data_IF_017514869879
#
_entry.id   IF_017514869879
#
_cell.length_a   1.000
_cell.length_b   1.000
_cell.length_c   1.000
_cell.angle_alpha   90.00
_cell.angle_beta   90.00
_cell.angle_gamma   90.00
#
_symmetry.space_group_name_H-M   'P 1'
#
loop_
_entity.id
_entity.type
_entity.pdbx_description
1 polymer ?
#
# COMPACT_ATOMS: atom_id res chain seq x y z
N UNK A 1 -18.14 -4.17 11.47
CA UNK A 1 -17.82 -4.82 11.03
C UNK A 1 -17.07 -4.40 9.55
N UNK A 2 -15.81 -4.50 8.83
CA UNK A 2 -15.14 -3.49 7.75
C UNK A 2 -15.83 -4.24 6.35
N UNK A 3 -15.91 -3.33 5.54
CA UNK A 3 -16.74 -3.02 3.96
C UNK A 3 -15.39 -4.34 3.60
N UNK A 4 -14.42 -4.69 3.80
CA UNK A 4 -13.47 -5.55 3.41
C UNK A 4 -14.07 -6.87 4.08
N UNK A 5 -14.43 -6.94 5.10
CA UNK A 5 -15.20 -8.16 5.25
C UNK A 5 -16.31 -8.74 4.69
N UNK A 6 -17.14 -7.55 4.31
CA UNK A 6 -18.53 -7.74 3.66
C UNK A 6 -18.21 -7.63 2.24
N UNK A 7 -17.54 -7.13 1.79
CA UNK A 7 -17.45 -8.09 0.51
C UNK A 7 -16.44 -9.38 0.09
N UNK A 8 -16.05 -9.76 0.93
CA UNK A 8 -15.12 -11.16 1.08
C UNK A 8 -16.47 -12.39 1.44
N UNK A 9 -17.67 -11.59 2.18
CA UNK A 9 -18.39 -12.59 2.43
C UNK A 9 -19.67 -12.67 1.72
N UNK A 10 -20.04 -11.45 1.00
CA UNK A 10 -20.49 -11.52 -0.13
C UNK A 10 -20.11 -12.29 -1.51
N UNK A 11 -18.91 -12.44 -1.53
CA UNK A 11 -18.38 -13.37 -2.60
C UNK A 11 -17.75 -14.56 -2.39
N UNK A 12 -18.11 -14.98 -1.05
CA UNK A 12 -17.07 -16.09 -0.67
C UNK A 12 -17.06 -16.94 -1.65
N UNK A 13 -18.16 -17.80 -2.08
CA UNK A 13 -17.77 -19.13 -3.05
C UNK A 13 -17.46 -18.60 -4.28
N UNK A 14 -17.50 -17.54 -4.86
CA UNK A 14 -17.08 -16.70 -6.09
C UNK A 14 -15.63 -17.02 -6.06
N UNK A 15 -15.10 -16.64 -4.80
CA UNK A 15 -13.70 -16.63 -4.62
C UNK A 15 -12.76 -17.82 -3.98
N UNK A 16 -13.77 -18.77 -3.79
CA UNK A 16 -13.25 -20.69 -3.31
C UNK A 16 -12.46 -20.31 -2.06
N UNK A 17 -13.33 -19.17 -1.01
CA UNK A 17 -12.52 -19.38 -0.08
C UNK A 17 -12.90 -20.20 1.19
N UNK A 18 -12.54 -20.62 1.64
CA UNK A 18 -12.39 -21.76 2.94
C UNK A 18 -12.93 -21.12 4.05
N UNK A 19 -12.49 -19.88 4.51
CA UNK A 19 -12.46 -19.44 5.79
C UNK A 19 -12.33 -17.97 5.54
N UNK A 20 -13.35 -16.69 6.58
CA UNK A 20 -13.09 -15.70 6.36
C UNK A 20 -12.77 -15.63 8.49
N UNK A 21 -11.98 -14.36 8.53
CA UNK A 21 -11.46 -14.23 9.88
C UNK A 21 -11.41 -12.48 9.92
N UNK A 22 -12.40 -12.07 10.89
CA UNK A 22 -11.73 -10.30 10.71
C UNK A 22 -11.82 -9.96 12.46
N UNK A 23 -10.86 -9.54 13.20
CA UNK A 23 -10.46 -9.26 14.29
C UNK A 23 -10.52 -7.48 13.85
N UNK A 24 -11.20 -7.16 15.46
CA UNK A 24 -11.37 -5.92 15.70
C UNK A 24 -10.28 -5.77 17.02
N UNK A 25 -9.70 -4.12 16.50
CA UNK A 25 -8.96 -3.60 17.85
C UNK A 25 -10.02 -2.78 18.89
N UNK A 26 -10.41 -2.55 20.03
CA UNK A 26 -11.12 -1.68 20.92
C UNK A 26 -10.11 -0.87 21.79
N UNK A 27 -10.50 0.67 21.52
CA UNK A 27 -9.47 1.33 22.36
C UNK A 27 -9.94 1.43 23.65
N UNK A 28 -8.75 1.53 24.65
CA UNK A 28 -9.65 1.37 26.37
C UNK A 28 -10.09 2.33 27.02
N UNK A 29 -10.45 3.87 25.98
CA UNK A 29 -10.75 4.86 26.23
C UNK A 29 -11.79 5.47 25.97
N UNK A 30 -12.71 4.49 24.79
CA UNK A 30 -13.33 5.02 24.06
C UNK A 30 -15.14 4.61 25.01
N UNK A 31 -14.92 4.42 25.92
CA UNK A 31 -16.25 3.99 26.29
C UNK A 31 -15.89 4.85 27.93
N UNK A 32 -16.04 6.14 28.14
CA UNK A 32 -15.84 6.67 29.13
C UNK A 32 -16.81 6.96 29.62
N UNK A 33 -17.85 5.97 30.51
CA UNK A 33 -19.21 5.87 30.62
C UNK A 33 -19.57 4.54 31.69
N UNK A 34 -18.98 3.56 31.26
CA UNK A 34 -19.06 2.44 32.29
C UNK A 34 -17.92 1.70 32.42
N UNK A 35 -17.54 1.70 33.42
CA UNK A 35 -16.25 0.30 33.46
C UNK A 35 -16.12 -1.10 33.06
N UNK A 36 -16.18 -0.95 31.68
CA UNK A 36 -16.23 -2.11 30.64
C UNK A 36 -15.09 -2.33 30.16
N UNK A 37 -14.03 -3.54 30.66
CA UNK A 37 -12.74 -4.04 29.88
C UNK A 37 -13.21 -3.79 28.50
N UNK A 38 -13.03 -2.90 27.56
CA UNK A 38 -13.35 -3.15 26.08
C UNK A 38 -12.25 -4.25 25.73
N UNK A 39 -13.01 -5.08 25.40
CA UNK A 39 -12.21 -6.75 24.62
C UNK A 39 -12.27 -6.13 23.09
N UNK A 40 -11.49 -6.71 22.93
CA UNK A 40 -10.81 -6.81 20.91
C UNK A 40 -12.57 -7.92 20.62
N UNK A 41 -12.74 -7.48 19.36
CA UNK A 41 -13.25 -8.95 19.44
C UNK A 41 -13.15 -9.44 17.62
N UNK A 42 -13.37 -10.62 17.53
CA UNK A 42 -13.38 -11.39 16.28
C UNK A 42 -14.43 -12.53 15.92
N UNK A 43 -14.69 -12.52 14.29
CA UNK A 43 -15.61 -13.55 14.16
C UNK A 43 -15.01 -14.30 12.97
N UNK A 44 -15.52 -15.28 12.73
CA UNK A 44 -15.33 -16.23 11.80
C UNK A 44 -16.40 -16.71 11.03
N UNK A 45 -15.93 -17.28 9.28
CA UNK A 45 -17.08 -17.65 8.79
C UNK A 45 -16.60 -18.42 7.67
N UNK A 46 -17.30 -19.53 7.22
CA UNK A 46 -16.90 -20.69 6.86
C UNK A 46 -17.85 -20.97 5.59
N UNK A 47 -18.43 -19.81 5.04
CA UNK A 47 -20.07 -20.08 3.92
C UNK A 47 -20.99 -20.49 4.37
N UNK A 48 -21.42 -21.21 5.60
CA UNK A 48 -22.63 -21.77 5.50
C UNK A 48 -24.22 -20.96 6.50
N UNK A 49 -23.40 -19.76 7.29
CA UNK A 49 -24.06 -18.98 8.22
C UNK A 49 -24.72 -17.54 7.74
N UNK A 50 -25.92 -16.92 8.05
CA UNK A 50 -25.95 -15.76 7.48
C UNK A 50 -25.42 -14.52 8.12
N UNK A 51 -25.56 -13.46 7.66
CA UNK A 51 -24.70 -12.49 7.70
C UNK A 51 -25.47 -12.14 9.36
N UNK A 52 -26.30 -12.31 9.83
CA UNK A 52 -27.36 -12.02 11.04
C UNK A 52 -26.63 -13.13 12.14
N UNK A 53 -26.19 -14.29 12.08
CA UNK A 53 -26.05 -15.10 12.15
C UNK A 53 -24.65 -15.51 13.10
N UNK A 54 -23.94 -14.83 12.32
CA UNK A 54 -22.31 -14.89 11.99
C UNK A 54 -22.02 -13.30 12.41
N UNK A 55 -23.20 -12.63 12.66
CA UNK A 55 -22.28 -11.15 13.65
C UNK A 55 -22.60 -11.34 15.07
N UNK A 56 -23.99 -12.31 15.14
CA UNK A 56 -24.44 -12.40 16.54
C UNK A 56 -23.44 -13.79 17.41
N UNK A 57 -22.21 -14.47 16.74
CA UNK A 57 -21.41 -15.50 16.98
C UNK A 57 -19.74 -14.91 17.41
N UNK A 58 -19.98 -13.49 17.76
CA UNK A 58 -18.41 -12.72 18.27
C UNK A 58 -18.21 -12.89 18.80
N UNK A 59 -17.05 -13.54 18.87
CA UNK A 59 -16.01 -14.34 19.93
C UNK A 59 -14.69 -12.93 20.42
N UNK A 60 -14.84 -12.65 22.16
CA UNK A 60 -14.21 -11.53 22.80
C UNK A 60 -12.59 -11.75 22.42
N UNK A 61 -11.88 -11.09 22.78
CA UNK A 61 -10.49 -11.37 22.87
C UNK A 61 -10.21 -11.30 24.18
N UNK A 62 -9.07 -11.93 25.00
CA UNK A 62 -8.56 -11.21 26.96
C UNK A 62 -7.92 -9.98 26.53
N UNK A 63 -7.30 -9.24 26.09
CA UNK A 63 -7.27 -8.31 25.55
C UNK A 63 -7.89 -7.39 24.40
N UNK A 64 -7.28 -6.08 24.13
CA UNK A 64 -8.51 -4.96 23.17
C UNK A 64 -7.93 -5.59 21.78
N UNK A 65 -7.15 -6.52 21.19
CA UNK A 65 -7.61 -7.24 19.70
C UNK A 65 -6.46 -6.69 19.10
N UNK A 66 -5.56 -5.52 19.72
CA UNK A 66 -4.11 -5.51 19.22
C UNK A 66 -3.55 -6.56 18.17
N UNK A 67 -2.92 -6.01 16.98
CA UNK A 67 -2.76 -7.21 15.91
C UNK A 67 -0.99 -7.89 16.58
N UNK A 68 -0.55 -7.07 17.72
CA UNK A 68 0.62 -7.31 17.73
C UNK A 68 0.36 -8.46 19.20
N UNK A 69 -0.59 -8.57 19.76
CA UNK A 69 -1.65 -9.58 20.99
C UNK A 69 -0.86 -11.14 19.99
N UNK A 70 -0.95 -12.02 21.18
CA UNK A 70 -0.81 -13.59 21.38
C UNK A 70 -1.96 -13.83 20.57
N UNK A 71 -2.95 -13.61 21.00
CA UNK A 71 -4.27 -13.92 20.36
C UNK A 71 -4.88 -13.68 18.89
N UNK A 72 -4.28 -12.14 18.50
CA UNK A 72 -4.26 -11.56 17.27
C UNK A 72 -3.37 -12.58 16.14
N UNK A 73 -2.17 -12.66 16.46
CA UNK A 73 -1.39 -13.47 16.11
C UNK A 73 -1.05 -15.09 15.68
N UNK A 74 -2.19 -15.01 16.37
CA UNK A 74 -2.77 -17.14 16.57
C UNK A 74 -3.44 -16.88 15.53
N UNK A 75 -4.60 -15.99 15.04
CA UNK A 75 -5.43 -16.02 13.91
C UNK A 75 -4.49 -15.62 12.55
N UNK A 76 -3.64 -14.73 13.10
CA UNK A 76 -2.84 -14.46 11.63
C UNK A 76 -2.07 -15.59 11.50
N UNK A 77 -1.92 -16.38 12.04
CA UNK A 77 -0.65 -17.63 11.67
C UNK A 77 -1.86 -18.36 10.90
N UNK A 78 -3.03 -18.51 11.12
CA UNK A 78 -4.59 -19.03 10.88
C UNK A 78 -4.50 -18.93 9.02
N UNK A 79 -4.33 -17.52 8.57
CA UNK A 79 -4.77 -16.23 7.60
C UNK A 79 -3.63 -16.92 6.61
N UNK A 80 -3.91 -17.21 5.41
CA UNK A 80 -2.49 -16.78 4.39
C UNK A 80 -2.50 -15.56 3.77
N UNK A 81 -3.99 -14.87 3.17
CA UNK A 81 -4.03 -13.46 2.76
C UNK A 81 -4.46 -12.26 3.72
N UNK A 82 -3.75 -11.43 4.32
CA UNK A 82 -4.39 -10.36 5.19
C UNK A 82 -4.82 -9.43 4.08
N UNK A 83 -5.93 -8.83 4.49
CA UNK A 83 -6.71 -7.32 3.74
C UNK A 83 -7.27 -6.46 4.65
N UNK A 84 -6.78 -5.17 4.69
CA UNK A 84 -6.87 -4.24 5.80
C UNK A 84 -6.79 -2.85 5.52
N UNK A 85 -7.38 -1.85 6.25
CA UNK A 85 -6.95 -0.56 6.47
C UNK A 85 -5.73 -0.37 7.42
N UNK A 86 -4.72 -0.70 7.84
CA UNK A 86 -3.86 -0.72 8.86
C UNK A 86 -3.95 0.78 9.32
N UNK A 87 -3.80 0.80 10.87
CA UNK A 87 -2.99 2.33 11.32
C UNK A 87 -1.91 2.62 10.32
N UNK A 88 -1.90 4.40 9.96
CA UNK A 88 -0.68 4.40 9.17
C UNK A 88 0.36 4.83 10.32
N UNK A 89 0.24 4.98 11.65
CA UNK A 89 1.29 4.92 12.75
C UNK A 89 2.15 3.98 12.66
N UNK A 90 1.00 2.55 12.83
CA UNK A 90 1.97 1.46 12.28
C UNK A 90 1.93 0.72 11.51
N UNK A 91 1.72 1.28 10.40
CA UNK A 91 1.99 0.64 9.09
C UNK A 91 3.55 -0.17 8.65
N UNK A 92 4.30 0.47 9.62
CA UNK A 92 5.79 -0.55 8.89
C UNK A 92 6.14 -1.58 9.70
N UNK A 93 5.32 -1.13 11.05
CA UNK A 93 5.74 -2.77 12.38
C UNK A 93 4.83 -3.56 11.81
N UNK A 94 3.53 -3.25 11.26
CA UNK A 94 2.40 -3.78 10.70
C UNK A 94 2.70 -4.77 9.41
N UNK A 95 3.43 -4.43 8.56
CA UNK A 95 3.94 -4.83 7.24
C UNK A 95 5.09 -5.61 7.57
N UNK A 96 6.24 -5.24 8.71
CA UNK A 96 6.92 -6.17 9.10
C UNK A 96 6.69 -7.61 9.53
N UNK A 97 5.56 -7.84 10.41
CA UNK A 97 4.46 -8.52 10.83
C UNK A 97 4.43 -9.61 9.59
N UNK A 98 3.47 -9.26 8.93
CA UNK A 98 3.06 -9.61 7.62
C UNK A 98 4.15 -10.32 7.34
N UNK A 99 5.89 -9.87 7.21
CA UNK A 99 6.43 -10.34 6.25
C UNK A 99 7.26 -11.69 7.11
N UNK A 100 7.17 -11.97 8.18
CA UNK A 100 7.87 -12.19 9.16
C UNK A 100 6.91 -13.86 9.12
N UNK A 101 5.60 -13.47 9.39
CA UNK A 101 4.42 -14.46 9.11
C UNK A 101 4.13 -15.32 7.80
N UNK A 102 5.33 -14.85 6.72
CA UNK A 102 5.16 -14.93 5.33
C UNK A 102 4.08 -14.87 4.51
N UNK A 103 3.03 -13.75 4.68
CA UNK A 103 1.70 -13.42 4.67
C UNK A 103 1.25 -12.88 3.46
N UNK A 104 0.51 -13.23 2.28
CA UNK A 104 -0.35 -12.02 1.35
C UNK A 104 -0.82 -11.05 1.73
N UNK A 105 -0.96 -9.96 1.20
CA UNK A 105 -1.82 -9.02 1.82
C UNK A 105 -2.15 -8.18 0.54
N UNK A 106 -3.52 -7.36 1.00
CA UNK A 106 -3.65 -6.32 -0.20
C UNK A 106 -4.04 -5.31 0.89
N UNK A 107 -3.36 -4.20 1.57
CA UNK A 107 -3.13 -3.01 2.19
C UNK A 107 -3.55 -1.86 1.95
N UNK A 108 -3.66 -1.00 2.20
CA UNK A 108 -4.26 0.57 2.43
C UNK A 108 -3.00 1.20 2.87
N UNK A 109 -2.07 1.77 2.21
CA UNK A 109 -1.25 2.34 2.69
C UNK A 109 -1.16 4.35 2.82
N UNK A 110 -0.09 4.88 3.11
CA UNK A 110 0.34 6.22 2.45
C UNK A 110 0.78 6.68 1.73
N UNK A 111 0.77 7.26 0.48
CA UNK A 111 2.08 7.26 -0.22
C UNK A 111 3.46 7.89 0.10
N UNK A 112 3.81 8.08 1.18
CA UNK A 112 4.70 8.14 2.02
C UNK A 112 5.17 7.19 2.35
N UNK A 113 4.84 6.25 2.67
CA UNK A 113 4.61 4.73 2.97
C UNK A 113 6.02 4.40 2.48
N UNK A 114 6.14 4.54 0.49
CA UNK A 114 7.03 3.74 0.00
C UNK A 114 8.36 4.44 0.22
N UNK A 115 8.42 6.12 0.72
CA UNK A 115 10.18 6.44 1.41
C UNK A 115 10.54 5.88 2.84
N UNK A 116 10.21 5.33 3.38
CA UNK A 116 10.65 4.55 4.44
C UNK A 116 11.47 3.24 4.21
N UNK A 117 12.59 3.02 4.90
CA UNK A 117 13.91 2.59 4.27
C UNK A 117 13.90 1.40 3.95
N UNK A 118 12.66 0.37 5.27
CA UNK A 118 12.12 -0.91 5.40
C UNK A 118 11.28 -1.51 3.73
N UNK A 119 10.43 -0.26 3.90
CA UNK A 119 9.19 -0.68 2.86
C UNK A 119 9.81 -0.19 1.44
N UNK A 120 11.18 0.75 1.39
CA UNK A 120 11.60 0.75 -0.26
C UNK A 120 12.45 -0.68 -0.08
N UNK A 121 13.12 -1.17 0.67
CA UNK A 121 14.11 -2.35 0.34
C UNK A 121 13.09 -3.35 -0.10
N UNK A 122 12.13 -3.70 0.33
CA UNK A 122 10.89 -4.65 0.27
C UNK A 122 10.72 -4.54 -0.86
N UNK A 123 10.62 -3.07 -1.92
CA UNK A 123 10.00 -2.95 -2.87
C UNK A 123 11.01 -3.35 -4.16
N UNK A 124 12.19 -2.56 -3.64
CA UNK A 124 13.28 -2.64 -4.35
C UNK A 124 14.07 -4.43 -4.54
N UNK A 125 13.63 -5.23 -3.51
CA UNK A 125 13.69 -6.67 -3.50
C UNK A 125 12.89 -7.47 -4.00
N UNK A 126 11.97 -6.91 -4.78
CA UNK A 126 11.00 -7.89 -5.17
C UNK A 126 10.02 -8.55 -4.61
N UNK A 127 10.43 -7.99 -3.02
CA UNK A 127 9.29 -9.10 -2.13
C UNK A 127 7.55 -8.49 -2.11
N UNK A 128 7.74 -6.98 -2.20
CA UNK A 128 6.47 -6.19 -2.22
C UNK A 128 6.40 -5.03 -3.44
N UNK A 129 5.05 -4.72 -3.81
CA UNK A 129 4.95 -3.66 -4.80
C UNK A 129 3.55 -2.78 -4.81
N UNK A 130 3.56 -2.01 -5.18
CA UNK A 130 2.17 -0.95 -5.15
C UNK A 130 1.18 -1.56 -5.92
N UNK A 131 -0.07 -1.92 -5.64
CA UNK A 131 -1.30 -2.90 -6.28
C UNK A 131 -2.29 -1.68 -7.68
N UNK A 132 -3.12 -2.21 -7.78
CA UNK A 132 -3.87 -1.87 -8.43
C UNK A 132 -4.58 0.64 -8.13
N UNK A 133 -4.01 1.12 -9.19
CA UNK A 133 -4.61 2.85 -8.62
C UNK A 133 -3.54 3.12 -7.45
N UNK A 134 -3.92 4.41 -7.75
CA UNK A 134 -3.02 5.76 -6.55
C UNK A 134 -3.65 6.49 -6.06
N UNK A 135 -3.42 7.43 -5.27
CA UNK A 135 -4.40 8.33 -4.71
C UNK A 135 -5.81 7.93 -4.77
N UNK A 136 -6.82 9.26 -5.79
CA UNK A 136 -8.22 8.84 -5.99
C UNK A 136 -8.79 7.89 -6.42
N UNK A 137 -8.00 7.11 -7.25
CA UNK A 137 -8.07 5.99 -7.98
C UNK A 137 -8.32 5.09 -6.85
N UNK A 138 -8.05 4.70 -6.11
CA UNK A 138 -7.79 3.45 -4.77
C UNK A 138 -9.06 3.29 -4.51
N UNK A 139 -9.90 4.35 -3.99
CA UNK A 139 -11.71 4.01 -2.96
C UNK A 139 -11.86 5.81 -2.80
N UNK A 140 -12.87 5.49 -2.54
CA UNK A 140 -13.75 6.87 -1.54
C UNK A 140 -14.08 6.42 -0.32
N UNK A 141 -13.34 6.58 0.48
CA UNK A 141 -13.71 6.19 2.04
C UNK A 141 -15.18 6.88 2.34
N UNK A 142 -16.05 6.27 3.29
CA UNK A 142 -16.83 6.78 4.27
C UNK A 142 -16.76 7.45 5.29
N UNK A 143 -16.94 8.64 5.97
CA UNK A 143 -16.70 9.44 6.74
C UNK A 143 -18.01 9.77 7.33
N UNK A 144 -17.92 10.02 8.94
CA UNK A 144 -18.73 10.40 9.96
C UNK A 144 -19.68 11.87 9.52
N UNK A 145 -20.81 12.04 9.73
CA UNK A 145 -22.10 12.75 9.16
C UNK A 145 -21.36 14.44 10.07
N UNK A 146 -20.23 14.04 10.85
CA UNK A 146 -19.86 15.81 11.17
C UNK A 146 -18.75 15.96 10.74
N UNK A 147 -17.78 15.10 9.89
CA UNK A 147 -16.78 15.39 9.15
C UNK A 147 -16.91 15.97 7.64
N UNK A 148 -16.33 17.76 7.93
CA UNK A 148 -16.49 18.52 7.03
C UNK A 148 -16.01 17.93 5.70
N UNK A 149 -16.89 18.42 4.26
CA UNK A 149 -16.68 17.78 3.18
C UNK A 149 -16.13 19.18 2.52
N UNK A 150 -15.10 19.07 1.91
CA UNK A 150 -14.48 20.30 1.16
C UNK A 150 -13.47 19.66 0.40
N UNK A 151 -13.61 20.88 -0.81
CA UNK A 151 -12.80 20.33 -2.37
C UNK A 151 -13.82 19.20 -2.90
N UNK A 152 -13.09 18.92 -4.46
CA UNK A 152 -13.67 18.57 -5.54
C UNK A 152 -13.18 16.85 -4.98
N UNK A 153 -13.40 16.42 -4.31
CA UNK A 153 -12.99 14.89 -3.89
C UNK A 153 -13.61 14.31 -2.72
N UNK A 154 -14.79 15.26 -2.68
CA UNK A 154 -15.80 14.85 -1.97
C UNK A 154 -17.10 14.53 -2.76
N UNK A 155 -17.58 13.38 -2.70
CA UNK A 155 -19.15 13.35 -2.73
C UNK A 155 -20.65 12.73 -1.69
N UNK A 156 -22.04 12.90 -2.04
CA UNK A 156 -22.87 11.77 -1.29
C UNK A 156 -23.21 11.17 -2.19
N UNK A 157 -23.41 9.89 -1.97
CA UNK A 157 -23.33 9.01 -2.72
C UNK A 157 -25.56 8.87 -2.95
N UNK A 158 -25.96 8.04 -3.18
CA UNK A 158 -27.33 8.09 -3.42
C UNK A 158 -28.14 7.39 -2.52
N UNK A 159 -27.24 6.71 -1.45
CA UNK A 159 -27.71 6.34 0.05
C UNK A 159 -27.67 7.56 1.10
N UNK A 160 -27.14 8.39 0.90
CA UNK A 160 -26.47 9.76 1.74
C UNK A 160 -25.23 9.53 2.98
N UNK A 161 -24.44 8.54 1.92
CA UNK A 161 -22.65 8.36 2.36
C UNK A 161 -21.94 9.45 2.29
N UNK A 162 -21.25 10.27 3.24
CA UNK A 162 -20.22 11.28 2.70
C UNK A 162 -19.54 10.33 2.32
N UNK A 163 -18.45 10.90 1.06
CA UNK A 163 -17.57 10.13 0.99
C UNK A 163 -16.23 10.91 0.47
N UNK A 164 -15.12 10.86 1.00
CA UNK A 164 -13.87 11.25 0.56
C UNK A 164 -12.92 10.43 -0.48
N UNK A 165 -12.16 11.44 -1.10
CA UNK A 165 -11.33 10.63 -1.90
C UNK A 165 -9.58 10.97 -1.64
N UNK A 166 -8.51 10.71 -0.90
CA UNK A 166 -7.41 11.18 -0.33
C UNK A 166 -6.31 11.00 -1.80
N UNK A 167 -5.87 11.82 -1.99
CA UNK A 167 -4.55 11.89 -3.17
C UNK A 167 -3.51 10.91 -2.57
N UNK A 168 -3.37 10.70 -1.00
CA UNK A 168 -1.64 10.23 -0.71
C UNK A 168 -2.29 8.58 -0.29
N UNK A 169 -3.35 8.14 -0.66
CA UNK A 169 -3.20 6.56 -0.91
C UNK A 169 -3.09 5.71 -1.81
N UNK A 170 -2.20 4.13 -1.30
CA UNK A 170 -1.60 3.42 -2.65
C UNK A 170 -2.40 2.49 -1.99
N UNK A 171 -2.32 0.84 -2.54
CA UNK A 171 -2.69 -0.38 -2.49
C UNK A 171 -0.86 -0.63 -2.01
N UNK A 172 -0.81 -1.71 -1.21
CA UNK A 172 0.54 -2.04 -1.28
C UNK A 172 0.53 -3.51 -1.42
N UNK A 173 1.22 -4.26 -2.01
CA UNK A 173 0.50 -5.63 -1.73
C UNK A 173 2.24 -6.70 -2.46
N UNK A 174 1.92 -7.73 -1.72
CA UNK A 174 2.69 -8.93 -2.41
C UNK A 174 2.03 -10.21 -3.37
N UNK A 175 0.91 -9.83 -3.66
CA UNK A 175 -0.37 -10.59 -4.40
C UNK A 175 0.10 -10.28 -6.20
N UNK A 176 0.89 -11.01 -6.72
CA UNK A 176 0.31 -11.03 -8.27
C UNK A 176 -0.02 -10.76 -8.65
N UNK A 177 -0.42 -9.31 -9.96
CA UNK A 177 -1.53 -8.90 -10.69
C UNK A 177 -0.74 -8.43 -12.35
N UNK A 178 -1.68 -8.61 -13.03
CA UNK A 178 -1.61 -9.02 -14.49
C UNK A 178 -0.68 -7.42 -14.96
N UNK A 179 -1.29 -6.29 -14.44
CA UNK A 179 -0.55 -4.88 -14.67
C UNK A 179 0.52 -4.68 -14.17
N UNK A 180 1.30 -5.64 -13.23
CA UNK A 180 2.33 -5.35 -12.72
C UNK A 180 3.58 -5.98 -13.63
N UNK A 181 3.18 -6.69 -14.55
CA UNK A 181 3.94 -7.25 -15.86
C UNK A 181 3.37 -6.48 -17.36
N UNK A 182 2.58 -5.33 -16.83
CA UNK A 182 3.16 -4.46 -18.40
C UNK A 182 4.16 -3.69 -18.89
N UNK A 183 4.65 -4.09 -19.97
CA UNK A 183 5.33 -3.23 -20.68
C UNK A 183 5.57 -1.93 -20.46
N UNK A 184 6.10 -0.66 -19.90
CA UNK A 184 6.02 0.50 -19.74
C UNK A 184 6.32 0.90 -21.29
N UNK A 185 5.64 1.44 -22.60
CA UNK A 185 6.10 2.02 -23.70
C UNK A 185 6.65 3.45 -23.45
N UNK A 186 8.29 3.12 -23.95
CA UNK A 186 9.11 4.04 -24.26
C UNK A 186 8.84 4.71 -25.47
N UNK A 187 9.51 5.93 -25.64
CA UNK A 187 9.05 6.81 -26.77
C UNK A 187 10.09 7.76 -27.13
N UNK A 188 11.09 7.96 -26.33
CA UNK A 188 11.79 9.15 -26.35
C UNK A 188 13.29 8.25 -26.47
N UNK A 189 13.87 9.27 -27.31
CA UNK A 189 15.72 8.71 -27.23
C UNK A 189 16.17 10.21 -26.75
N UNK A 190 17.50 9.36 -25.80
CA UNK A 190 18.37 10.33 -24.89
C UNK A 190 18.78 11.60 -25.93
N UNK A 191 19.00 13.12 -25.28
CA UNK A 191 19.55 13.99 -25.75
C UNK A 191 20.29 14.27 -24.33
N UNK A 192 22.12 14.52 -24.61
CA UNK A 192 22.59 15.27 -24.07
C UNK A 192 22.33 16.68 -23.79
N UNK A 193 21.59 16.98 -24.73
CA UNK A 193 20.89 18.69 -23.65
C UNK A 193 19.54 18.37 -23.68
N UNK A 194 19.15 17.91 -23.15
CA UNK A 194 17.84 17.83 -22.37
C UNK A 194 17.51 16.74 -21.24
N UNK A 195 18.48 16.12 -20.87
CA UNK A 195 18.62 15.23 -20.08
C UNK A 195 20.08 15.83 -18.94
N UNK A 196 19.53 16.94 -18.02
CA UNK A 196 20.84 17.04 -16.70
C UNK A 196 21.55 15.71 -16.39
N UNK A 197 22.46 15.93 -15.74
CA UNK A 197 22.97 15.05 -15.14
C UNK A 197 23.13 15.02 -13.56
N UNK A 198 23.36 14.10 -12.63
CA UNK A 198 23.39 14.35 -11.38
C UNK A 198 24.57 15.02 -11.04
N UNK A 199 25.00 15.98 -9.94
CA UNK A 199 26.00 16.53 -8.92
C UNK A 199 26.89 15.30 -8.95
N UNK A 200 26.40 14.77 -7.97
CA UNK A 200 26.86 13.55 -6.75
C UNK A 200 26.39 12.07 -7.61
N UNK A 201 25.97 11.91 -8.32
CA UNK A 201 25.58 10.76 -8.88
C UNK A 201 26.26 10.40 -10.18
N UNK A 202 26.55 9.14 -11.04
CA UNK A 202 26.55 8.70 -12.24
C UNK A 202 25.01 8.29 -12.68
N UNK A 203 23.90 9.24 -13.51
CA UNK A 203 23.53 9.40 -13.55
C UNK A 203 22.31 10.68 -14.39
N UNK A 204 21.66 10.23 -15.08
CA UNK A 204 20.19 11.30 -15.60
C UNK A 204 19.05 11.40 -14.64
N UNK A 205 18.95 12.98 -14.72
CA UNK A 205 17.62 13.02 -13.91
C UNK A 205 16.39 12.95 -14.85
N UNK A 206 15.40 12.31 -14.94
CA UNK A 206 14.49 12.08 -15.90
C UNK A 206 13.09 12.61 -15.31
N UNK A 207 12.57 14.04 -15.42
CA UNK A 207 11.60 14.63 -14.67
C UNK A 207 10.39 14.09 -14.76
N UNK A 208 9.86 13.21 -15.74
CA UNK A 208 8.52 12.29 -16.08
C UNK A 208 8.92 10.84 -16.13
N UNK A 209 8.11 10.10 -16.03
CA UNK A 209 8.36 8.55 -16.30
C UNK A 209 8.15 8.57 -17.79
N UNK A 210 7.30 9.54 -18.58
CA UNK A 210 7.04 9.39 -19.83
C UNK A 210 8.44 9.92 -20.73
N UNK A 211 9.13 10.52 -20.13
CA UNK A 211 10.38 10.93 -20.44
C UNK A 211 11.68 9.88 -20.72
N UNK A 212 11.23 8.94 -19.60
CA UNK A 212 12.48 7.73 -19.73
C UNK A 212 12.63 7.11 -21.50
N UNK A 213 14.15 7.66 -21.67
CA UNK A 213 14.39 7.15 -22.65
C UNK A 213 15.01 5.75 -23.02
N UNK A 214 14.80 4.98 -24.57
CA UNK A 214 14.80 3.80 -24.40
C UNK A 214 15.89 3.41 -24.61
N UNK A 215 16.86 4.15 -25.50
CA UNK A 215 18.48 3.74 -25.75
C UNK A 215 19.59 4.23 -24.61
N UNK A 216 18.93 5.16 -23.43
CA UNK A 216 19.75 5.74 -22.75
C UNK A 216 19.87 3.78 -21.49
N UNK A 217 21.52 3.13 -21.27
CA UNK A 217 21.50 2.15 -20.79
C UNK A 217 22.56 2.55 -19.38
N UNK A 218 22.62 4.11 -18.60
CA UNK A 218 22.98 4.14 -18.04
C UNK A 218 22.09 4.49 -16.94
N UNK A 219 22.24 4.69 -15.13
CA UNK A 219 21.22 5.15 -14.18
C UNK A 219 20.51 5.90 -14.43
N UNK A 220 19.16 6.22 -14.23
CA UNK A 220 18.19 7.46 -14.45
C UNK A 220 17.91 7.43 -13.41
N UNK A 221 17.50 8.54 -12.91
CA UNK A 221 16.47 9.17 -10.95
C UNK A 221 15.16 9.16 -11.53
N UNK A 222 14.21 8.66 -11.61
CA UNK A 222 12.60 8.98 -12.17
C UNK A 222 11.55 9.25 -10.90
N UNK A 223 10.66 9.67 -11.10
CA UNK A 223 9.73 10.12 -10.35
C UNK A 223 9.50 8.90 -9.42
N UNK A 224 8.62 9.34 -8.03
CA UNK A 224 8.81 8.14 -6.95
C UNK A 224 7.34 7.68 -7.57
N UNK A 225 6.65 8.08 -8.34
CA UNK A 225 5.13 7.19 -9.01
C UNK A 225 5.43 6.52 -10.37
N UNK A 226 6.84 6.37 -10.57
CA UNK A 226 7.21 5.48 -11.84
C UNK A 226 6.85 3.87 -10.61
N UNK A 227 6.65 3.67 -9.57
CA UNK A 227 6.87 2.16 -9.00
C UNK A 227 5.13 1.80 -9.06
N UNK A 228 4.19 2.70 -9.43
CA UNK A 228 2.93 2.47 -10.36
C UNK A 228 3.11 1.31 -11.03
N UNK A 229 3.94 1.63 -11.98
CA UNK A 229 4.38 1.26 -13.05
C UNK A 229 5.97 0.28 -13.79
N UNK A 230 6.08 -0.05 -12.19
CA UNK A 230 7.00 -0.34 -12.62
C UNK A 230 7.04 -2.30 -12.83
N UNK A 231 7.74 -2.23 -13.82
CA UNK A 231 8.19 -3.69 -14.32
C UNK A 231 9.64 -4.43 -14.17
N UNK A 232 9.69 -5.55 -13.17
CA UNK A 232 11.11 -6.06 -12.62
C UNK A 232 11.34 -6.60 -14.33
N UNK A 233 10.92 -7.03 -15.03
CA UNK A 233 11.82 -7.45 -16.83
C UNK A 233 12.10 -6.50 -17.01
N UNK A 234 11.53 -4.94 -17.27
CA UNK A 234 11.85 -3.63 -18.28
C UNK A 234 12.74 -2.85 -17.36
N UNK A 235 12.85 -2.95 -15.95
CA UNK A 235 13.70 -2.11 -15.32
C UNK A 235 14.19 -3.10 -14.18
N UNK A 236 15.48 -2.35 -13.76
CA UNK A 236 16.24 -2.62 -12.39
C UNK A 236 15.96 -1.72 -11.24
N UNK A 237 15.74 -1.64 -10.03
CA UNK A 237 15.55 -0.33 -9.18
C UNK A 237 17.46 -0.94 -8.20
N UNK A 238 18.24 0.11 -8.58
CA UNK A 238 19.40 0.28 -7.66
C UNK A 238 19.26 1.10 -6.73
N UNK A 239 18.18 1.96 -6.53
CA UNK A 239 18.68 2.97 -5.32
C UNK A 239 17.68 3.89 -5.04
N UNK A 240 17.16 5.08 -3.89
CA UNK A 240 16.64 5.74 -3.65
C UNK A 240 17.04 6.87 -3.03
N UNK A 241 17.00 8.55 -3.50
CA UNK A 241 17.25 9.52 -3.40
C UNK A 241 18.48 9.78 -2.88
N UNK A 242 19.78 8.81 -2.80
CA UNK A 242 20.66 9.70 -1.87
C UNK A 242 21.80 9.50 -3.46
N UNK A 243 22.89 10.38 -3.74
CA UNK A 243 23.99 9.98 -4.60
C UNK A 243 24.89 9.26 -3.73
N UNK A 244 26.29 9.27 -4.51
CA UNK A 244 27.40 8.44 -3.95
C UNK A 244 28.05 8.87 -2.27
N UNK A 245 27.77 10.00 -2.64
CA UNK A 245 28.31 10.77 -1.34
C UNK A 245 27.22 10.45 0.15
N UNK A 246 26.34 9.66 -0.38
CA UNK A 246 25.05 9.88 1.29
C UNK A 246 23.85 10.90 1.21
N UNK A 247 24.51 11.79 0.28
CA UNK A 247 23.57 12.71 0.41
C UNK A 247 22.26 13.06 -0.27
N UNK A 248 21.79 13.81 -0.49
CA UNK A 248 20.14 13.94 -1.83
C UNK A 248 20.82 14.00 -2.66
N UNK A 249 20.23 13.33 -3.60
CA UNK A 249 20.52 13.58 -5.19
C UNK A 249 20.47 15.21 -5.68
N UNK A 250 21.44 15.87 -6.04
CA UNK A 250 21.11 17.24 -6.52
C UNK A 250 21.50 17.27 -7.80
N UNK A 251 20.70 18.21 -8.77
CA UNK A 251 21.19 18.49 -10.24
C UNK A 251 21.49 20.20 -10.45
N UNK A 252 22.54 20.75 -10.73
CA UNK A 252 22.94 21.84 -10.89
C UNK A 252 22.98 22.75 -9.64
N UNK A 253 23.61 21.77 -8.45
CA UNK A 253 22.85 22.63 -6.80
C UNK A 253 21.99 22.76 -6.37
N UNK A 254 20.54 21.75 -6.54
CA UNK A 254 19.85 21.67 -6.09
C UNK A 254 18.97 20.46 -6.33
N UNK A 255 17.99 20.36 -5.06
CA UNK A 255 17.75 18.64 -4.42
C UNK A 255 16.36 18.62 -5.71
N UNK A 256 16.17 18.02 -6.54
CA UNK A 256 14.82 17.51 -6.75
C UNK A 256 13.97 16.53 -5.56
N UNK A 257 12.99 16.70 -5.89
CA UNK A 257 11.79 15.79 -5.28
C UNK A 257 12.43 14.27 -5.22
N UNK A 258 12.18 13.63 -4.35
CA UNK A 258 12.36 12.10 -4.15
C UNK A 258 12.04 11.69 -5.11
N UNK A 259 13.78 10.85 -5.59
CA UNK A 259 13.85 10.16 -6.92
C UNK A 259 13.89 8.53 -6.17
N UNK A 260 13.59 7.69 -7.56
CA UNK A 260 13.92 6.45 -7.32
C UNK A 260 14.80 6.07 -8.54
N UNK A 261 15.84 5.54 -8.33
CA UNK A 261 17.38 5.45 -8.98
C UNK A 261 16.82 4.37 -9.46
N UNK A 262 16.93 3.55 -11.24
CA UNK A 262 16.65 2.75 -12.05
C UNK A 262 17.68 2.45 -13.13
N UNK A 263 17.63 1.40 -13.76
CA UNK A 263 18.20 1.65 -14.98
C UNK A 263 17.57 0.51 -15.64
N UNK A 264 17.65 0.19 -17.11
CA UNK A 264 17.18 -0.96 -18.08
C UNK A 264 17.66 -2.07 -17.57
N UNK A 265 17.20 -3.37 -17.54
CA UNK A 265 17.23 -4.31 -18.02
C UNK A 265 18.67 -4.64 -18.99
N UNK A 266 19.44 -5.41 -18.79
CA UNK A 266 20.03 -5.67 -20.08
C UNK A 266 19.48 -6.70 -20.99
N UNK A 267 18.80 -7.26 -20.86
CA UNK A 267 17.90 -8.31 -21.57
C UNK A 267 16.88 -7.31 -21.96
N UNK A 268 16.68 -6.04 -21.73
CA UNK A 268 15.60 -5.72 -22.62
C UNK A 268 15.79 -4.14 -23.42
#
# INVERSE_FOLDING_TARGET
>A
MSNFFKYFFVHFQELGLKKLISACYVESKIFSGSNQNSKGFYCEYEGKKDWQTTIDGLKFFKGDGDFRSKESIQLLKEADVVVTNPPFSLFREFVAQLIEHSKKFLIIGNINAITYKNIFTLIKNNKVWLGMHLGRGISSFIVPRHYELYGTETKIDSLGNRLISPNNCLWLTNLDYKKRHEILPLTKKYDKNKYELYDNFDGINVNRTIDIPLDYRGSMGVPITFLHKFNPKQFEIIGFRKGNDGKDLSVNGKCPYFRVLIRHKKDY
#
